data_IF_171899656325
#
_entry.id   IF_171899656325
#
_cell.length_a   1.000
_cell.length_b   1.000
_cell.length_c   1.000
_cell.angle_alpha   90.00
_cell.angle_beta   90.00
_cell.angle_gamma   90.00
#
_symmetry.space_group_name_H-M   'P 1'
#
loop_
_entity.id
_entity.type
_entity.pdbx_description
1 polymer ?
#
# COMPACT_ATOMS: atom_id res chain seq x y z
N UNK A 1 17.33 24.95 -8.93
CA UNK A 1 17.06 25.59 -7.47
C UNK A 1 15.69 25.07 -7.30
N UNK A 2 14.94 25.52 -8.00
CA UNK A 2 13.21 25.35 -8.01
C UNK A 2 12.87 24.04 -7.68
N UNK A 3 13.51 23.00 -8.55
CA UNK A 3 13.09 21.58 -7.92
C UNK A 3 13.69 20.65 -6.78
N UNK A 4 14.74 21.70 -6.28
CA UNK A 4 15.31 21.96 -4.71
C UNK A 4 14.39 22.12 -3.59
N UNK A 5 13.93 23.51 -3.74
CA UNK A 5 13.31 23.67 -3.07
C UNK A 5 11.59 23.42 -2.93
N UNK A 6 11.10 22.59 -4.30
CA UNK A 6 9.68 21.63 -4.30
C UNK A 6 9.91 20.43 -3.54
N UNK A 7 11.23 19.47 -3.79
CA UNK A 7 11.72 18.09 -3.14
C UNK A 7 11.80 18.57 -1.40
N UNK A 8 12.71 19.98 -1.27
CA UNK A 8 12.90 20.01 0.10
C UNK A 8 11.32 20.25 0.95
N UNK A 9 10.29 21.17 0.53
CA UNK A 9 9.10 20.99 1.12
C UNK A 9 8.66 19.89 1.35
N UNK A 10 8.85 18.93 0.06
CA UNK A 10 7.58 17.92 0.27
C UNK A 10 8.86 17.20 1.52
N UNK A 11 9.81 16.75 1.54
CA UNK A 11 10.41 15.90 2.16
C UNK A 11 10.13 16.67 3.96
N UNK A 12 9.76 17.54 3.92
CA UNK A 12 9.84 18.20 5.37
C UNK A 12 8.57 17.86 5.75
N UNK A 13 7.47 18.38 4.76
CA UNK A 13 5.94 17.66 4.92
C UNK A 13 5.74 16.22 4.93
N UNK A 14 6.57 15.61 4.62
CA UNK A 14 6.53 14.03 4.83
C UNK A 14 6.94 13.57 5.99
N UNK A 15 8.19 14.39 6.57
CA UNK A 15 8.59 13.73 8.15
C UNK A 15 7.83 14.33 8.95
N UNK A 16 7.38 15.45 9.04
CA UNK A 16 6.08 16.30 9.80
C UNK A 16 5.40 15.61 9.74
N UNK A 17 4.71 14.46 8.80
CA UNK A 17 3.30 14.25 8.42
C UNK A 17 3.76 12.80 9.39
N UNK A 18 4.69 11.93 9.19
CA UNK A 18 5.08 10.96 9.97
C UNK A 18 5.37 10.84 11.17
N UNK A 19 5.93 12.22 11.69
CA UNK A 19 6.11 12.22 12.73
C UNK A 19 4.87 12.49 13.62
N UNK A 20 3.77 13.38 12.91
CA UNK A 20 2.53 13.95 13.45
C UNK A 20 1.61 12.13 13.66
N UNK A 21 1.80 11.05 12.26
CA UNK A 21 1.07 9.97 12.59
C UNK A 21 1.65 9.43 13.60
N UNK A 22 3.04 9.30 13.90
CA UNK A 22 3.41 8.53 14.94
C UNK A 22 2.93 8.82 16.02
N UNK A 23 2.80 10.41 16.38
CA UNK A 23 2.86 11.09 18.08
C UNK A 23 0.87 10.86 18.11
N UNK A 24 0.22 11.18 17.41
CA UNK A 24 -0.84 10.94 17.30
C UNK A 24 -1.19 9.19 17.75
N UNK A 25 -0.99 8.30 17.08
CA UNK A 25 -0.85 6.67 17.10
C UNK A 25 -0.59 6.07 18.38
N UNK A 26 0.99 6.44 19.00
CA UNK A 26 1.23 6.71 20.38
C UNK A 26 0.66 6.58 21.17
N UNK A 27 -0.35 8.58 21.08
CA UNK A 27 -1.17 8.64 22.13
C UNK A 27 -2.21 7.55 22.68
N UNK A 28 -3.32 7.53 20.79
CA UNK A 28 -4.30 6.58 21.00
C UNK A 28 -4.13 5.32 21.47
N UNK A 29 -2.77 4.61 21.30
CA UNK A 29 -2.38 3.74 21.58
C UNK A 29 -2.36 3.20 23.10
N UNK A 30 -1.67 4.61 23.61
CA UNK A 30 -1.67 4.65 25.36
C UNK A 30 -2.68 4.93 25.96
N UNK A 31 -3.55 5.40 25.42
CA UNK A 31 -5.19 5.72 25.98
C UNK A 31 -6.31 4.62 25.59
N UNK A 32 -5.85 3.95 25.07
CA UNK A 32 -6.69 2.79 24.48
C UNK A 32 -6.79 1.95 25.40
N UNK A 33 -8.64 1.22 25.46
CA UNK A 33 -9.31 0.84 26.48
C UNK A 33 -8.62 -0.76 26.34
N UNK A 34 -8.06 -1.26 27.33
CA UNK A 34 -7.72 -2.73 27.71
C UNK A 34 -5.63 -3.14 27.05
N UNK A 35 -5.86 -1.50 26.74
CA UNK A 35 -4.24 -1.60 26.82
C UNK A 35 -2.87 -1.96 26.05
N UNK A 36 -2.41 -1.28 25.13
CA UNK A 36 -1.13 -1.97 24.39
C UNK A 36 -0.37 -1.78 25.64
N UNK A 37 -0.29 -0.49 26.31
CA UNK A 37 1.12 -0.24 27.10
C UNK A 37 0.82 -0.50 28.82
N UNK A 38 -0.72 -1.11 28.90
CA UNK A 38 -1.62 -1.75 30.26
C UNK A 38 -0.50 -2.79 30.51
N UNK A 39 -0.05 -2.64 31.44
CA UNK A 39 0.68 -4.05 31.87
C UNK A 39 0.05 -4.67 32.19
N UNK A 40 -1.50 -4.89 32.27
CA UNK A 40 -2.43 -6.08 32.86
C UNK A 40 -2.36 -6.99 32.01
N UNK A 41 -2.14 -7.04 30.70
CA UNK A 41 -1.45 -7.85 30.07
C UNK A 41 -0.61 -9.19 30.68
N UNK A 42 0.55 -8.25 30.65
CA UNK A 42 1.52 -8.84 31.20
C UNK A 42 1.48 -9.23 32.69
N UNK A 43 0.93 -8.63 33.81
CA UNK A 43 0.66 -8.64 35.26
C UNK A 43 -0.14 -9.98 34.95
N UNK A 44 -0.96 -10.45 34.18
CA UNK A 44 -2.08 -11.68 34.28
C UNK A 44 -0.95 -12.79 34.03
N UNK A 45 -0.41 -12.70 33.18
CA UNK A 45 0.58 -13.71 32.59
C UNK A 45 1.80 -13.44 33.99
N UNK A 46 1.94 -12.98 34.42
CA UNK A 46 2.78 -12.91 35.88
C UNK A 46 2.21 -13.39 36.92
N UNK A 47 1.19 -13.11 37.33
CA UNK A 47 0.16 -13.27 38.15
C UNK A 47 0.54 -14.63 39.08
N UNK A 48 0.93 -15.62 38.33
CA UNK A 48 1.53 -16.68 39.30
C UNK A 48 2.60 -16.62 39.97
N UNK A 49 3.60 -15.79 39.33
CA UNK A 49 4.95 -15.22 39.63
C UNK A 49 4.82 -14.36 41.17
N UNK A 50 3.60 -13.17 40.72
CA UNK A 50 3.15 -12.23 41.73
C UNK A 50 2.85 -13.34 43.09
N UNK A 51 2.19 -14.28 42.97
CA UNK A 51 1.83 -15.01 44.18
C UNK A 51 2.87 -15.68 45.20
N UNK A 52 3.75 -16.26 44.04
CA UNK A 52 4.98 -17.22 44.68
C UNK A 52 5.72 -15.88 45.46
N UNK A 53 6.55 -15.55 44.50
CA UNK A 53 7.44 -14.55 44.73
C UNK A 53 7.09 -13.58 44.33
N UNK A 54 6.72 -12.17 45.45
CA UNK A 54 6.66 -10.64 44.89
C UNK A 54 7.44 -10.01 45.12
N UNK A 55 8.99 -10.24 45.04
CA UNK A 55 9.79 -9.12 45.09
C UNK A 55 10.44 -9.45 43.31
N UNK A 56 10.67 -10.78 43.12
CA UNK A 56 10.49 -11.23 41.83
C UNK A 56 9.88 -10.58 40.46
N UNK A 57 8.65 -10.70 41.16
CA UNK A 57 7.26 -10.23 40.45
C UNK A 57 7.88 -8.50 39.94
N UNK A 58 7.84 -7.44 41.22
CA UNK A 58 8.20 -5.87 41.21
C UNK A 58 9.48 -5.82 40.44
N UNK A 59 10.57 -6.49 40.91
CA UNK A 59 12.26 -6.48 39.69
C UNK A 59 11.55 -6.79 38.07
N UNK A 60 11.19 -7.60 37.69
CA UNK A 60 10.39 -7.63 36.35
C UNK A 60 9.49 -6.82 35.67
N UNK A 61 8.43 -6.02 36.65
CA UNK A 61 7.88 -5.51 36.22
C UNK A 61 8.24 -4.04 36.29
N UNK A 62 9.57 -3.90 36.78
CA UNK A 62 10.66 -2.35 36.79
C UNK A 62 11.19 -2.67 35.46
N UNK A 63 11.38 -3.16 35.62
CA UNK A 63 13.15 -3.64 34.10
C UNK A 63 12.11 -3.71 33.07
N UNK A 64 10.95 -4.53 32.75
CA UNK A 64 9.54 -4.17 31.29
C UNK A 64 9.53 -2.72 31.53
N UNK A 65 9.34 -1.88 32.48
CA UNK A 65 8.63 -0.58 32.18
C UNK A 65 10.00 0.82 31.65
N UNK A 66 11.00 -0.20 32.40
CA UNK A 66 12.14 0.56 32.54
C UNK A 66 12.88 0.13 30.91
N UNK A 67 12.94 -0.65 29.99
CA UNK A 67 13.43 -1.43 28.84
C UNK A 67 12.50 -0.90 28.04
N UNK A 68 11.25 -0.48 28.64
CA UNK A 68 10.07 0.07 27.13
C UNK A 68 10.13 1.58 27.20
N UNK A 69 10.84 2.36 27.99
CA UNK A 69 10.41 3.91 28.54
C UNK A 69 8.75 3.98 29.59
N UNK A 70 8.55 2.73 29.96
CA UNK A 70 6.83 3.33 29.97
C UNK A 70 6.74 4.15 31.84
N UNK A 71 7.97 4.07 32.20
CA UNK A 71 8.42 4.82 33.49
C UNK A 71 8.73 6.51 33.45
N UNK A 72 8.69 7.02 32.42
CA UNK A 72 8.89 8.48 31.42
C UNK A 72 7.58 9.09 31.69
N UNK A 73 7.19 10.32 31.80
CA UNK A 73 6.51 11.63 30.93
C UNK A 73 5.84 11.05 29.70
N UNK A 74 4.88 10.99 29.43
CA UNK A 74 4.23 10.52 28.18
C UNK A 74 4.99 11.03 26.54
N UNK A 75 5.26 12.74 26.71
CA UNK A 75 5.76 13.53 25.97
C UNK A 75 7.55 12.85 25.97
N UNK A 76 7.98 12.22 26.76
CA UNK A 76 9.42 12.31 26.69
C UNK A 76 9.43 10.38 26.14
N UNK A 77 8.40 9.90 25.95
CA UNK A 77 8.05 8.43 25.52
C UNK A 77 7.75 8.85 23.99
N UNK A 78 6.95 9.86 23.56
CA UNK A 78 6.80 9.95 22.03
C UNK A 78 7.95 10.28 21.52
N UNK A 79 8.65 11.23 22.08
CA UNK A 79 9.98 12.19 21.47
C UNK A 79 11.07 10.82 21.54
N UNK A 80 11.23 10.22 22.28
CA UNK A 80 12.10 8.96 22.12
C UNK A 80 11.93 7.93 21.11
N UNK A 81 10.54 7.89 21.07
CA UNK A 81 10.10 6.80 19.67
C UNK A 81 10.38 7.48 18.75
N UNK A 82 9.89 8.95 18.33
CA UNK A 82 10.09 9.74 17.12
C UNK A 82 11.73 9.21 17.19
N UNK A 83 12.97 9.75 17.84
CA UNK A 83 14.37 9.87 17.23
C UNK A 83 14.30 8.17 17.03
N UNK A 84 13.95 7.16 17.73
CA UNK A 84 14.57 5.91 17.45
C UNK A 84 13.75 5.26 16.24
N UNK A 85 12.66 5.92 16.00
CA UNK A 85 12.16 5.35 14.92
C UNK A 85 12.74 5.97 13.29
N UNK A 86 12.94 7.36 13.20
CA UNK A 86 13.65 8.07 12.19
C UNK A 86 15.59 7.49 12.62
N UNK A 87 16.01 7.54 13.82
CA UNK A 87 16.95 6.56 13.29
C UNK A 87 17.15 5.04 12.93
N UNK A 88 15.65 4.57 12.42
CA UNK A 88 15.78 3.31 11.48
C UNK A 88 15.60 1.95 12.98
N UNK A 89 15.46 2.38 14.27
CA UNK A 89 15.81 1.76 14.81
C UNK A 89 14.44 1.00 15.86
N UNK A 90 13.83 0.36 15.37
CA UNK A 90 12.63 0.24 16.27
C UNK A 90 12.35 -0.72 17.20
N UNK A 91 13.56 -0.91 17.63
CA UNK A 91 13.42 -2.24 18.67
C UNK A 91 13.23 -3.04 18.53
N UNK A 92 12.68 -4.20 20.04
CA UNK A 92 12.01 -5.66 19.47
C UNK A 92 11.02 -5.75 20.34
N UNK A 93 9.94 -6.91 19.22
CA UNK A 93 8.77 -7.36 19.67
C UNK A 93 8.57 -7.25 20.95
N UNK A 94 7.46 -7.02 21.67
CA UNK A 94 7.42 -6.56 22.97
C UNK A 94 6.79 -8.44 23.20
N UNK A 95 6.30 -9.20 22.19
CA UNK A 95 5.54 -10.10 22.06
C UNK A 95 6.71 -11.09 22.27
N UNK A 96 7.76 -11.08 21.39
CA UNK A 96 9.02 -11.95 21.19
C UNK A 96 10.01 -11.18 21.07
N UNK A 97 10.59 -10.77 22.35
CA UNK A 97 11.69 -9.95 22.82
C UNK A 97 13.06 -10.18 22.24
N UNK A 98 13.31 -11.40 21.13
CA UNK A 98 13.83 -12.06 21.02
C UNK A 98 14.39 -11.97 19.15
N UNK A 99 12.83 -11.45 18.67
CA UNK A 99 13.07 -10.95 17.26
C UNK A 99 13.06 -9.34 17.19
N UNK A 100 13.83 -8.74 16.72
CA UNK A 100 14.37 -7.41 15.97
C UNK A 100 12.91 -7.44 15.20
N UNK A 101 12.71 -5.87 15.17
CA UNK A 101 11.33 -5.96 14.72
C UNK A 101 11.87 -4.75 12.58
N UNK A 102 12.94 -5.22 12.76
CA UNK A 102 13.59 -4.21 11.86
C UNK A 102 13.81 -6.22 10.93
N UNK A 103 14.17 -6.97 11.37
CA UNK A 103 14.24 -8.47 10.67
C UNK A 103 12.80 -8.20 10.22
N UNK A 104 11.81 -8.51 10.84
CA UNK A 104 10.11 -9.01 10.37
C UNK A 104 10.19 -8.21 9.29
N UNK A 105 10.10 -6.98 9.44
CA UNK A 105 10.31 -5.52 8.13
C UNK A 105 10.94 -6.06 6.92
N UNK A 106 12.35 -6.60 7.24
CA UNK A 106 13.34 -6.54 6.02
C UNK A 106 12.80 -7.96 5.60
N UNK A 107 11.71 -9.01 6.00
CA UNK A 107 11.51 -10.27 5.21
C UNK A 107 10.26 -9.78 4.42
N UNK A 108 9.05 -8.98 5.47
CA UNK A 108 7.86 -8.87 5.01
C UNK A 108 7.73 -7.81 3.62
N UNK A 109 8.23 -6.82 3.98
CA UNK A 109 8.58 -5.39 3.22
C UNK A 109 8.31 -5.57 1.81
N UNK A 110 9.76 -6.37 1.18
CA UNK A 110 9.62 -6.69 -0.51
C UNK A 110 8.52 -7.14 -1.23
N UNK A 111 7.73 -7.83 -0.17
CA UNK A 111 6.63 -9.17 -0.12
C UNK A 111 5.73 -8.10 -0.86
N UNK A 112 5.10 -7.29 0.48
CA UNK A 112 4.22 -6.60 -0.01
C UNK A 112 4.66 -5.67 -1.39
N UNK A 113 5.61 -4.56 -1.14
CA UNK A 113 5.70 -4.10 -2.48
C UNK A 113 5.92 -4.72 -3.89
N UNK A 114 6.49 -5.85 -4.14
CA UNK A 114 6.06 -7.00 -5.37
C UNK A 114 4.53 -7.13 -5.36
N UNK A 115 4.18 -7.53 -4.31
CA UNK A 115 2.47 -7.35 -4.86
C UNK A 115 1.73 -6.25 -5.38
N UNK A 116 2.42 -5.39 -4.55
CA UNK A 116 1.37 -4.04 -5.34
C UNK A 116 1.98 -3.12 -6.29
N UNK A 117 3.01 -3.49 -6.27
CA UNK A 117 3.55 -3.07 -8.34
C UNK A 117 3.07 -4.13 -8.88
N UNK A 118 3.32 -5.58 -8.51
CA UNK A 118 2.87 -6.24 -9.33
C UNK A 118 1.68 -6.07 -10.07
N UNK A 119 0.55 -5.48 -9.25
CA UNK A 119 -0.97 -5.64 -9.70
C UNK A 119 -1.18 -4.12 -10.18
N UNK A 120 -0.14 -3.26 -10.17
CA UNK A 120 0.10 -2.12 -10.90
C UNK A 120 0.27 -2.78 -12.24
N UNK A 121 1.57 -2.99 -12.64
CA UNK A 121 1.51 -3.83 -13.97
C UNK A 121 0.45 -4.24 -14.76
N UNK A 122 -0.27 -5.08 -13.85
CA UNK A 122 -0.85 -6.05 -14.61
C UNK A 122 -2.09 -5.10 -14.78
N UNK A 123 -2.40 -3.85 -14.34
CA UNK A 123 -3.62 -3.19 -14.46
C UNK A 123 -3.34 -2.03 -15.47
N UNK A 124 -1.96 -1.77 -15.48
CA UNK A 124 -1.29 -1.09 -16.99
C UNK A 124 -1.52 -1.67 -18.25
N UNK A 125 -0.83 -2.77 -18.08
CA UNK A 125 -0.84 -4.01 -19.16
C UNK A 125 -2.10 -4.32 -19.78
N UNK A 126 -3.26 -4.31 -18.56
CA UNK A 126 -4.36 -4.98 -19.25
C UNK A 126 -5.55 -3.99 -19.05
N UNK A 127 -5.34 -2.86 -18.61
CA UNK A 127 -6.78 -1.90 -18.58
C UNK A 127 -5.92 -1.19 -19.90
N UNK A 128 -5.10 -0.49 -19.89
CA UNK A 128 -4.73 0.40 -21.35
C UNK A 128 -5.22 -0.05 -22.46
N UNK A 129 -5.21 -1.46 -22.63
CA UNK A 129 -5.78 -2.21 -24.16
C UNK A 129 -6.98 -2.29 -24.08
N UNK A 130 -7.70 -2.57 -22.90
CA UNK A 130 -8.96 -2.60 -22.57
C UNK A 130 -9.69 -1.03 -23.23
N UNK A 131 -9.20 -0.17 -22.61
CA UNK A 131 -9.41 1.21 -22.84
C UNK A 131 -9.53 1.70 -24.07
N UNK A 132 -8.42 1.42 -24.76
CA UNK A 132 -8.22 1.68 -26.04
C UNK A 132 -9.21 1.14 -27.23
N UNK A 133 -9.17 -0.42 -26.93
CA UNK A 133 -10.01 -1.08 -27.83
C UNK A 133 -11.74 -0.24 -27.38
N UNK A 134 -11.83 -0.24 -25.97
CA UNK A 134 -13.16 0.23 -25.86
C UNK A 134 -13.20 1.92 -26.47
N UNK A 135 -12.43 2.97 -26.57
CA UNK A 135 -12.51 4.43 -27.58
C UNK A 135 -12.11 4.10 -28.93
N UNK A 136 -11.83 2.95 -29.58
CA UNK A 136 -11.97 3.33 -30.55
C UNK A 136 -12.65 2.04 -31.59
N UNK A 137 -13.93 1.37 -30.35
CA UNK A 137 -15.14 0.87 -30.30
C UNK A 137 -16.73 1.44 -30.32
N UNK A 138 -16.16 2.87 -29.78
CA UNK A 138 -17.37 3.76 -29.24
C UNK A 138 -18.59 3.75 -29.49
N UNK A 139 -18.93 3.85 -28.40
CA UNK A 139 -20.85 3.20 -28.28
C UNK A 139 -20.89 2.18 -29.10
N UNK A 140 -20.50 1.02 -28.88
CA UNK A 140 -20.33 -0.75 -29.32
C UNK A 140 -20.51 -1.32 -28.01
N UNK A 141 -21.09 -2.44 -28.31
CA UNK A 141 -21.12 -3.18 -27.44
C UNK A 141 -20.08 -3.75 -26.21
N UNK A 142 -18.63 -3.68 -27.56
CA UNK A 142 -17.50 -3.77 -26.59
C UNK A 142 -17.22 -3.01 -25.69
N UNK A 143 -17.84 -1.32 -26.47
CA UNK A 143 -17.27 -0.45 -25.34
C UNK A 143 -18.19 -0.40 -23.87
N UNK A 144 -19.76 -0.80 -23.84
CA UNK A 144 -20.39 -0.59 -23.01
C UNK A 144 -19.97 -1.77 -22.27
N UNK A 145 -19.22 -3.47 -22.86
CA UNK A 145 -18.28 -4.32 -22.14
C UNK A 145 -17.73 -3.91 -21.23
N UNK A 146 -16.55 -3.07 -21.61
CA UNK A 146 -15.54 -2.76 -21.03
C UNK A 146 -15.95 -1.90 -20.15
N UNK A 147 -16.97 -0.74 -20.34
CA UNK A 147 -17.46 0.12 -19.38
C UNK A 147 -17.88 -0.51 -17.93
N UNK A 148 -19.19 -1.44 -18.37
CA UNK A 148 -19.31 -2.37 -17.34
C UNK A 148 -18.59 -3.29 -16.16
N UNK A 149 -17.74 -3.97 -17.07
CA UNK A 149 -17.01 -4.56 -16.20
C UNK A 149 -15.85 -4.02 -15.52
N UNK A 150 -15.42 -2.67 -15.75
CA UNK A 150 -14.53 -1.69 -15.42
C UNK A 150 -15.50 -1.22 -13.73
N UNK A 151 -17.02 -0.85 -13.90
CA UNK A 151 -17.86 -0.63 -12.96
C UNK A 151 -18.04 -2.15 -11.89
N UNK A 152 -17.67 -3.46 -11.79
CA UNK A 152 -18.07 -4.14 -11.23
C UNK A 152 -16.43 -4.00 -10.83
N UNK A 153 -15.75 -4.19 -11.62
CA UNK A 153 -13.88 -4.31 -10.76
C UNK A 153 -14.07 -3.19 -9.76
N UNK A 154 -14.39 -1.88 -9.84
CA UNK A 154 -14.28 -1.06 -8.91
C UNK A 154 -15.28 -1.49 -7.17
N UNK A 155 -16.35 -1.45 -8.10
CA UNK A 155 -17.40 -2.18 -7.06
C UNK A 155 -17.22 -3.06 -5.93
N UNK A 156 -16.03 -3.93 -6.44
CA UNK A 156 -16.29 -5.18 -6.09
C UNK A 156 -15.03 -4.90 -4.93
N UNK A 157 -14.51 -5.44 -3.64
CA UNK A 157 -13.41 -4.96 -2.70
C UNK A 157 -12.11 -5.52 -2.99
N UNK A 158 -11.05 -5.56 -3.09
CA UNK A 158 -9.87 -6.34 -3.30
C UNK A 158 -10.11 -7.68 -2.41
N UNK A 159 -10.31 -7.47 -1.51
CA UNK A 159 -10.40 -8.48 -0.21
C UNK A 159 -11.32 -9.71 -0.74
N UNK A 160 -12.44 -9.17 -1.09
CA UNK A 160 -14.04 -9.75 -1.61
C UNK A 160 -13.39 -10.68 -2.52
N UNK A 161 -12.67 -9.94 -3.64
CA UNK A 161 -12.46 -11.05 -4.51
C UNK A 161 -10.99 -11.79 -4.09
N UNK A 162 -10.38 -11.64 -3.43
CA UNK A 162 -9.70 -12.29 -2.74
C UNK A 162 -10.24 -13.92 -2.52
N UNK A 163 -11.38 -13.64 -1.57
CA UNK A 163 -12.18 -14.56 -0.60
C UNK A 163 -12.87 -15.96 -1.97
N UNK A 164 -13.13 -14.80 -2.96
CA UNK A 164 -14.05 -15.22 -4.09
C UNK A 164 -12.67 -16.33 -4.94
N UNK A 165 -11.49 -16.04 -5.15
CA UNK A 165 -10.74 -16.78 -5.56
C UNK A 165 -10.04 -17.90 -4.88
N UNK A 166 -9.91 -17.50 -3.65
CA UNK A 166 -9.66 -18.27 -2.69
C UNK A 166 -10.80 -20.05 -2.70
N UNK A 167 -11.99 -19.38 -2.45
CA UNK A 167 -13.47 -20.42 -2.79
C UNK A 167 -13.30 -21.15 -4.23
N UNK A 168 -12.58 -20.23 -5.50
CA UNK A 168 -13.05 -21.06 -6.86
C UNK A 168 -11.94 -21.95 -6.45
N UNK A 169 -10.93 -21.51 -6.70
CA UNK A 169 -9.55 -21.91 -6.93
C UNK A 169 -9.08 -23.09 -5.71
N UNK A 170 -9.73 -23.24 -4.50
CA UNK A 170 -9.24 -23.98 -3.59
C UNK A 170 -10.56 -25.17 -3.34
N UNK A 171 -11.93 -25.04 -3.56
CA UNK A 171 -12.86 -25.53 -3.81
C UNK A 171 -13.21 -26.74 -5.46
N UNK A 172 -13.44 -25.70 -6.14
CA UNK A 172 -14.23 -25.89 -7.17
C UNK A 172 -12.97 -26.18 -8.27
N UNK A 173 -11.91 -25.43 -8.26
CA UNK A 173 -10.84 -25.56 -9.79
C UNK A 173 -9.37 -26.25 -8.84
N UNK A 174 -9.80 -27.26 -7.85
CA UNK A 174 -8.58 -27.53 -7.08
C UNK A 174 -7.31 -27.60 -7.73
N UNK A 175 -6.27 -27.12 -7.44
CA UNK A 175 -4.45 -27.74 -8.05
C UNK A 175 -4.07 -26.87 -9.28
N UNK A 176 -5.11 -26.37 -9.49
CA UNK A 176 -5.07 -24.82 -10.74
C UNK A 176 -3.55 -23.87 -10.34
N UNK A 177 -4.07 -23.41 -8.97
CA UNK A 177 -3.28 -22.24 -8.51
C UNK A 177 -3.03 -22.11 -7.19
N UNK A 178 -2.20 -22.14 -6.30
CA UNK A 178 -2.23 -22.17 -4.73
C UNK A 178 -3.08 -20.86 -4.10
N UNK A 179 -3.72 -21.22 -3.72
CA UNK A 179 -4.83 -20.54 -2.65
C UNK A 179 -3.97 -19.88 -1.67
N UNK A 180 -2.99 -20.52 -0.91
CA UNK A 180 -2.38 -19.92 0.17
C UNK A 180 -0.83 -20.33 0.23
N UNK A 181 0.26 -19.64 1.31
CA UNK A 181 1.27 -19.48 1.30
C UNK A 181 2.04 -18.67 0.30
N UNK A 182 4.07 -19.23 0.63
CA UNK A 182 4.60 -17.90 -0.49
C UNK A 182 5.87 -18.65 -0.16
N UNK A 183 6.45 -18.47 -1.63
CA UNK A 183 7.58 -18.90 -2.26
C UNK A 183 7.85 -19.41 -3.69
N UNK A 184 6.81 -19.63 -4.29
CA UNK A 184 6.56 -19.58 -5.39
C UNK A 184 5.96 -18.94 -6.95
N UNK A 185 6.66 -18.27 -7.80
CA UNK A 185 5.83 -17.21 -8.20
C UNK A 185 4.26 -16.97 -8.86
N UNK A 186 3.54 -18.72 -8.80
CA UNK A 186 2.18 -18.87 -8.58
C UNK A 186 1.48 -18.26 -7.39
N UNK A 187 2.06 -18.39 -6.33
CA UNK A 187 1.48 -17.96 -5.20
C UNK A 187 0.95 -16.14 -5.44
N UNK A 188 1.72 -15.37 -6.35
CA UNK A 188 1.31 -14.24 -6.32
C UNK A 188 0.62 -13.77 -7.03
N UNK A 189 0.02 -15.05 -8.17
CA UNK A 189 -0.92 -14.25 -9.11
C UNK A 189 -2.17 -14.01 -8.43
N UNK A 190 -2.92 -14.97 -7.95
CA UNK A 190 -4.26 -14.49 -7.68
C UNK A 190 -4.31 -13.18 -6.49
N UNK A 191 -3.47 -12.98 -5.62
CA UNK A 191 -3.05 -11.91 -4.69
C UNK A 191 -3.21 -10.53 -5.98
N UNK A 192 -2.30 -10.61 -7.02
CA UNK A 192 -2.01 -9.52 -7.82
C UNK A 192 -3.24 -9.49 -8.47
N UNK A 193 -3.83 -10.83 -9.18
CA UNK A 193 -5.32 -10.25 -9.80
C UNK A 193 -6.67 -9.39 -8.87
N UNK A 194 -6.18 -10.34 -7.88
CA UNK A 194 -7.36 -9.45 -6.31
C UNK A 194 -7.56 -8.00 -6.27
N UNK A 195 -5.99 -7.47 -6.23
CA UNK A 195 -5.53 -6.29 -6.03
C UNK A 195 -5.60 -5.44 -7.66
N UNK A 196 -5.22 -6.42 -8.69
CA UNK A 196 -5.61 -5.47 -10.07
C UNK A 196 -6.83 -5.25 -10.56
N UNK A 197 -7.90 -5.77 -10.48
CA UNK A 197 -8.65 -6.14 -10.70
C UNK A 197 -9.65 -4.49 -10.98
N UNK A 198 -10.04 -3.98 -9.89
CA UNK A 198 -10.30 -2.82 -9.88
C UNK A 198 -9.45 -1.65 -10.36
N UNK A 199 -8.58 -1.67 -10.62
CA UNK A 199 -7.56 -0.68 -10.88
C UNK A 199 -7.29 -0.96 -12.67
N UNK A 200 -7.48 -1.96 -12.85
CA UNK A 200 -7.40 -2.69 -14.66
C UNK A 200 -9.04 -1.51 -14.72
N UNK A 201 -10.36 -1.59 -14.23
CA UNK A 201 -11.35 -1.30 -14.75
C UNK A 201 -10.63 0.37 -14.72
N UNK A 202 -9.99 1.03 -13.49
CA UNK A 202 -10.09 2.06 -13.52
C UNK A 202 -8.87 2.70 -14.64
N UNK A 203 -7.88 2.14 -14.91
CA UNK A 203 -7.16 2.56 -16.17
C UNK A 203 -7.75 2.32 -17.47
N UNK A 204 -8.79 1.39 -17.83
CA UNK A 204 -9.44 1.13 -18.91
C UNK A 204 -10.50 2.80 -18.83
N UNK A 205 -11.00 3.00 -18.35
CA UNK A 205 -12.04 3.74 -18.21
C UNK A 205 -11.12 5.12 -18.52
N UNK A 206 -10.20 5.41 -17.99
CA UNK A 206 -9.63 6.63 -18.15
C UNK A 206 -8.34 6.72 -19.60
N UNK A 207 -8.02 5.81 -19.48
CA UNK A 207 -7.55 5.66 -20.97
C UNK A 207 -8.37 5.46 -22.10
N UNK A 208 -9.39 5.41 -22.06
CA UNK A 208 -11.07 5.18 -23.00
C UNK A 208 -11.32 6.72 -22.90
N UNK A 209 -11.47 7.05 -22.15
CA UNK A 209 -12.04 8.80 -21.96
C UNK A 209 -10.99 9.62 -22.82
N UNK A 210 -9.52 9.63 -22.52
CA UNK A 210 -8.44 10.15 -23.01
C UNK A 210 -8.09 9.99 -24.32
N UNK A 211 -8.64 8.85 -24.93
CA UNK A 211 -7.64 8.67 -26.07
C UNK A 211 -9.40 9.56 -26.86
N UNK A 212 -10.39 9.37 -26.44
CA UNK A 212 -11.28 9.66 -27.29
C UNK A 212 -11.28 11.26 -27.82
N UNK A 213 -10.65 12.22 -27.15
CA UNK A 213 -10.54 13.49 -26.54
C UNK A 213 -9.21 13.92 -27.35
N UNK A 214 -8.34 12.64 -27.51
CA UNK A 214 -6.93 13.02 -27.80
C UNK A 214 -7.54 12.94 -29.08
N UNK A 215 -8.16 11.78 -29.80
CA UNK A 215 -8.51 11.90 -31.07
C UNK A 215 -9.11 12.63 -31.93
N UNK A 216 -9.79 13.38 -31.39
CA UNK A 216 -10.51 14.65 -31.84
C UNK A 216 -9.59 16.12 -31.82
N UNK A 217 -8.56 15.96 -31.43
CA UNK A 217 -7.70 17.31 -31.12
C UNK A 217 -7.09 17.40 -32.91
N UNK A 218 -6.79 18.75 -33.40
CA UNK A 218 -6.07 19.29 -34.73
C UNK A 218 -5.08 18.61 -34.63
N UNK A 219 -3.86 17.94 -34.11
CA UNK A 219 -2.90 17.86 -34.48
C UNK A 219 -2.82 16.40 -35.01
N UNK A 220 -4.33 15.70 -34.42
CA UNK A 220 -4.65 14.38 -34.94
C UNK A 220 -5.36 14.23 -36.51
N UNK A 221 -5.98 15.23 -36.63
CA UNK A 221 -5.90 15.52 -37.81
C UNK A 221 -5.46 15.99 -38.85
N UNK A 222 -4.14 16.55 -38.45
CA UNK A 222 -3.04 16.68 -39.38
C UNK A 222 -2.33 15.76 -39.92
N UNK A 223 -1.92 14.96 -38.84
CA UNK A 223 -1.33 13.41 -39.02
C UNK A 223 -2.02 12.92 -39.86
N UNK A 224 -3.41 12.59 -40.12
CA UNK A 224 -4.07 11.83 -40.95
C UNK A 224 -3.92 12.38 -42.46
N UNK A 225 -4.14 14.42 -42.49
CA UNK A 225 -3.70 14.51 -43.84
C UNK A 225 -2.42 14.38 -43.88
N UNK A 226 -1.52 14.38 -43.83
CA UNK A 226 -0.32 13.72 -43.86
C UNK A 226 0.06 12.36 -44.36
N UNK A 227 -0.80 11.55 -44.22
CA UNK A 227 -0.86 9.69 -44.70
C UNK A 227 -0.57 9.03 -43.78
N UNK A 228 -0.09 9.79 -42.58
CA UNK A 228 0.08 8.67 -41.61
C UNK A 228 -1.25 7.13 -41.52
N UNK A 229 -0.80 6.30 -41.06
CA UNK A 229 -1.20 4.60 -41.30
C UNK A 229 -1.96 4.78 -39.60
N UNK A 230 -3.25 4.57 -39.66
CA UNK A 230 -4.30 4.28 -39.10
C UNK A 230 -3.51 3.89 -37.95
N UNK A 231 -3.04 2.73 -37.45
CA UNK A 231 -2.72 2.52 -35.89
C UNK A 231 -1.51 3.15 -35.47
N UNK A 232 -0.43 4.02 -36.52
CA UNK A 232 0.43 4.80 -36.00
C UNK A 232 -0.20 5.46 -35.79
N UNK A 233 -1.38 6.16 -36.32
CA UNK A 233 -2.00 7.45 -35.54
C UNK A 233 -1.92 7.06 -34.69
N UNK A 234 -3.19 5.72 -34.29
CA UNK A 234 -3.69 5.48 -32.49
C UNK A 234 -2.05 5.45 -31.79
N UNK A 235 -1.45 4.89 -32.01
CA UNK A 235 -0.52 4.46 -31.01
C UNK A 235 0.28 5.23 -30.51
N UNK A 236 0.82 5.75 -31.90
CA UNK A 236 2.06 6.90 -31.46
C UNK A 236 1.61 8.40 -31.52
N UNK A 237 0.48 8.53 -31.57
CA UNK A 237 -0.09 10.15 -31.36
C UNK A 237 -1.47 9.90 -30.58
N UNK A 238 -2.26 9.17 -30.69
CA UNK A 238 -3.38 8.98 -30.00
C UNK A 238 -3.13 8.35 -28.05
N UNK A 239 -2.95 7.19 -28.08
CA UNK A 239 -2.03 6.69 -26.60
C UNK A 239 -0.97 7.12 -26.10
N UNK A 240 0.18 7.58 -26.85
CA UNK A 240 0.64 8.34 -26.11
C UNK A 240 0.87 9.47 -25.68
N UNK A 241 -0.08 10.73 -26.19
CA UNK A 241 -0.46 11.73 -25.51
C UNK A 241 -1.70 11.54 -24.30
N UNK A 242 -2.47 10.13 -24.57
CA UNK A 242 -3.05 9.95 -23.57
C UNK A 242 -2.65 9.30 -22.62
N UNK A 243 -1.50 9.07 -22.64
CA UNK A 243 -0.87 8.46 -21.35
C UNK A 243 -0.39 9.90 -20.17
N UNK A 244 -0.41 10.43 -20.75
CA UNK A 244 -0.28 11.95 -19.70
C UNK A 244 -1.67 12.31 -18.63
N UNK A 245 -2.20 12.15 -19.07
CA UNK A 245 -3.86 11.64 -18.11
C UNK A 245 -3.99 10.55 -17.17
N UNK A 246 -3.62 9.43 -17.67
CA UNK A 246 -3.10 8.30 -16.60
C UNK A 246 -2.14 7.79 -15.54
N UNK A 247 -1.40 8.87 -16.02
CA UNK A 247 -0.32 8.81 -14.69
C UNK A 247 -0.45 9.34 -13.53
N UNK A 248 -1.36 10.54 -13.64
CA UNK A 248 -1.89 11.70 -12.60
C UNK A 248 -2.63 10.43 -11.85
N UNK A 249 -3.50 9.66 -12.52
CA UNK A 249 -4.31 8.65 -11.90
C UNK A 249 -4.03 7.76 -11.14
N UNK A 250 -2.99 6.54 -11.93
CA UNK A 250 -2.05 5.36 -11.19
C UNK A 250 -1.59 5.76 -10.52
N UNK A 251 -0.82 6.55 -10.38
CA UNK A 251 0.30 7.42 -9.13
C UNK A 251 -0.62 7.28 -7.90
N UNK A 252 -1.28 7.78 -7.55
CA UNK A 252 -2.58 7.90 -5.91
C UNK A 252 -2.83 6.50 -5.81
N UNK A 253 -3.24 5.62 -7.09
CA UNK A 253 -3.93 4.14 -6.97
C UNK A 253 -2.82 3.65 -6.58
N UNK A 254 -1.95 3.64 -6.68
CA UNK A 254 -0.83 2.61 -6.18
C UNK A 254 -0.44 2.91 -4.89
N UNK A 255 -0.24 4.01 -4.63
CA UNK A 255 -0.07 4.20 -3.03
C UNK A 255 -1.61 3.88 -2.43
N UNK A 256 -2.55 3.60 -2.70
CA UNK A 256 -4.00 2.98 -2.08
C UNK A 256 -4.00 1.82 -2.43
N UNK A 257 -3.27 1.23 -3.16
CA UNK A 257 -2.94 -0.50 -3.39
C UNK A 257 -1.98 -0.96 -2.49
N UNK A 258 -1.18 -0.36 -1.63
CA UNK A 258 0.06 -0.33 -1.05
C UNK A 258 -0.76 -1.10 0.31
N UNK A 259 -1.88 -0.40 0.49
CA UNK A 259 -2.87 -0.51 1.92
C UNK A 259 -3.62 -1.67 1.98
N UNK A 260 -4.51 -2.04 0.80
CA UNK A 260 -4.85 -2.99 0.42
C UNK A 260 -4.25 -4.38 0.24
N UNK A 261 -3.24 -4.25 0.25
CA UNK A 261 -2.08 -5.62 0.47
C UNK A 261 -2.69 -6.40 1.42
N UNK A 262 -2.97 -5.40 2.48
CA UNK A 262 -2.55 -6.12 3.59
C UNK A 262 -4.06 -6.98 4.26
N UNK A 263 -5.42 -6.32 3.45
CA UNK A 263 -6.14 -7.33 3.25
C UNK A 263 -6.03 -8.84 2.50
N UNK A 264 -5.49 -8.88 1.27
CA UNK A 264 -4.98 -9.60 0.16
C UNK A 264 -4.03 -10.62 1.05
N UNK A 265 -3.13 -9.72 1.67
CA UNK A 265 -1.75 -11.27 2.02
C UNK A 265 -2.73 -11.80 2.91
N UNK A 266 -3.34 -11.36 4.18
CA UNK A 266 -3.82 -12.01 5.12
C UNK A 266 -4.94 -13.13 4.68
N UNK A 267 -5.65 -12.99 3.79
CA UNK A 267 -6.14 -14.20 3.16
C UNK A 267 -5.54 -15.15 2.74
N UNK A 268 -4.86 -14.95 1.90
CA UNK A 268 -3.53 -16.11 1.14
C UNK A 268 -3.09 -16.69 1.67
N UNK A 269 -2.75 -16.30 3.19
CA UNK A 269 -1.65 -16.52 4.16
C UNK A 269 -0.17 -16.20 3.86
N UNK A 270 0.19 -14.91 2.78
CA UNK A 270 1.31 -14.23 2.43
C UNK A 270 1.90 -13.43 4.01
N UNK A 271 3.41 -13.53 4.01
CA UNK A 271 4.09 -13.54 5.09
C UNK A 271 4.36 -12.04 5.06
N UNK A 272 3.62 -11.42 3.72
CA UNK A 272 3.68 -9.99 3.77
C UNK A 272 3.42 -8.60 5.20
N UNK A 273 3.86 -7.62 4.85
CA UNK A 273 3.61 -6.63 5.44
C UNK A 273 2.09 -6.52 6.35
N UNK A 274 1.38 -6.79 5.46
CA UNK A 274 -0.14 -7.49 6.05
C UNK A 274 -0.32 -8.12 7.41
N UNK A 275 0.32 -9.38 7.11
CA UNK A 275 0.26 -9.94 8.24
C UNK A 275 1.46 -9.74 9.65
N UNK A 276 2.47 -9.33 9.42
CA UNK A 276 3.21 -7.54 10.25
C UNK A 276 2.63 -7.57 11.22
N UNK A 277 1.68 -6.51 10.44
CA UNK A 277 0.38 -5.48 11.10
C UNK A 277 -0.34 -5.98 11.83
N UNK A 278 -1.24 -7.13 10.86
CA UNK A 278 -2.25 -7.84 11.43
C UNK A 278 -2.00 -8.60 12.74
N UNK A 279 -1.05 -9.34 12.91
CA UNK A 279 -0.85 -9.85 14.18
C UNK A 279 0.05 -9.09 15.20
N UNK A 280 0.75 -8.20 15.03
CA UNK A 280 0.97 -6.50 16.04
C UNK A 280 -0.35 -6.23 16.68
N UNK A 281 -1.16 -5.86 16.21
CA UNK A 281 -2.89 -5.44 16.46
C UNK A 281 -3.11 -6.57 17.19
N UNK A 282 -3.70 -7.63 17.01
CA UNK A 282 -4.06 -8.45 17.39
C UNK A 282 -3.26 -9.29 19.04
N UNK A 283 -2.45 -9.44 19.01
CA UNK A 283 -1.30 -9.43 20.08
C UNK A 283 -0.77 -8.21 20.80
N UNK A 284 -1.72 -7.16 21.18
CA UNK A 284 -1.13 -6.00 21.83
C UNK A 284 0.54 -5.86 21.75
N UNK A 285 1.15 -6.38 20.34
CA UNK A 285 2.50 -5.67 20.22
C UNK A 285 3.05 -4.36 20.18
N UNK A 286 2.87 -3.51 20.96
CA UNK A 286 2.96 -1.81 20.60
C UNK A 286 4.05 -1.65 19.93
N UNK A 287 5.32 -1.97 20.18
CA UNK A 287 6.82 -1.43 19.11
C UNK A 287 6.62 -1.76 17.76
N UNK A 288 5.80 -3.16 17.29
CA UNK A 288 5.60 -3.60 16.10
C UNK A 288 4.67 -2.91 15.64
N UNK A 289 3.44 -2.84 15.83
CA UNK A 289 2.29 -2.32 15.85
C UNK A 289 2.75 -0.93 15.43
N UNK A 290 3.14 0.17 16.31
CA UNK A 290 3.36 1.79 15.82
C UNK A 290 4.32 1.63 14.78
N UNK A 291 5.58 0.93 15.23
CA UNK A 291 6.24 0.40 13.75
C UNK A 291 5.91 0.51 12.44
N UNK A 292 5.03 -0.76 12.58
CA UNK A 292 3.72 -0.81 11.58
C UNK A 292 2.79 0.48 10.76
N UNK A 293 2.90 1.03 11.43
CA UNK A 293 1.53 2.60 10.89
C UNK A 293 2.47 3.22 10.72
N UNK A 294 3.97 3.31 11.10
CA UNK A 294 4.97 4.51 10.32
C UNK A 294 5.51 3.92 8.87
N UNK A 295 5.21 2.72 8.79
CA UNK A 295 6.11 2.03 7.81
C UNK A 295 5.04 1.87 6.40
N UNK A 296 3.59 1.84 6.95
CA UNK A 296 2.56 1.92 6.39
C UNK A 296 2.32 3.76 5.69
N UNK A 297 2.64 4.52 6.32
CA UNK A 297 2.70 6.16 6.54
C UNK A 297 3.43 6.08 5.05
N UNK A 298 4.73 5.76 5.41
CA UNK A 298 6.15 6.15 4.69
C UNK A 298 6.14 5.35 3.52
N UNK A 299 5.40 4.43 3.07
CA UNK A 299 5.29 3.57 2.19
C UNK A 299 4.36 4.90 0.98
N UNK A 300 2.98 4.95 1.66
CA UNK A 300 2.70 5.68 0.93
C UNK A 300 3.18 7.24 0.12
N UNK A 301 3.53 7.87 1.60
CA UNK A 301 4.59 9.30 1.25
C UNK A 301 5.44 9.16 0.38
N UNK A 302 6.21 8.07 0.37
CA UNK A 302 7.10 7.88 -0.79
C UNK A 302 6.49 7.45 -1.70
N UNK A 303 5.86 6.76 -1.86
CA UNK A 303 4.74 6.39 -3.17
C UNK A 303 4.14 7.31 -4.09
N UNK A 304 3.55 8.39 -3.09
CA UNK A 304 3.31 10.10 -3.49
C UNK A 304 4.52 10.77 -4.09
N UNK A 305 5.49 10.57 -3.63
CA UNK A 305 6.89 11.21 -3.60
C UNK A 305 7.27 10.78 -4.93
N UNK A 306 7.80 9.63 -5.71
CA UNK A 306 7.59 8.95 -6.44
C UNK A 306 6.92 9.65 -7.74
N UNK A 307 5.79 9.43 -7.61
CA UNK A 307 4.64 10.03 -8.13
C UNK A 307 4.57 11.45 -9.19
N UNK A 308 4.88 12.59 -7.52
CA UNK A 308 5.00 13.75 -8.04
C UNK A 308 6.34 13.89 -8.90
N UNK A 309 7.14 13.43 -8.47
CA UNK A 309 8.49 13.36 -9.30
C UNK A 309 8.12 12.86 -10.44
N UNK A 310 7.90 11.76 -10.80
CA UNK A 310 7.45 11.57 -12.50
C UNK A 310 6.69 12.82 -13.05
N UNK A 311 5.50 12.99 -12.50
CA UNK A 311 4.58 14.09 -12.91
C UNK A 311 5.64 15.51 -13.38
N UNK A 312 6.11 16.04 -12.30
CA UNK A 312 7.24 17.07 -12.32
C UNK A 312 7.88 16.76 -13.55
N UNK A 313 9.03 15.39 -14.04
CA UNK A 313 9.32 15.53 -15.24
C UNK A 313 8.77 15.40 -16.81
N UNK A 314 7.34 15.06 -16.46
CA UNK A 314 6.81 15.12 -17.48
C UNK A 314 6.31 15.85 -18.12
N UNK A 315 5.55 16.76 -17.27
CA UNK A 315 4.72 18.14 -18.04
C UNK A 315 5.81 19.41 -17.20
N UNK A 316 6.62 20.08 -18.15
CA UNK A 316 7.52 21.11 -17.26
C UNK A 316 6.16 22.58 -17.44
N UNK A 317 5.33 22.94 -18.52
CA UNK A 317 4.15 23.43 -17.69
C UNK A 317 3.34 23.55 -16.56
N UNK A 318 3.69 22.00 -15.76
CA UNK A 318 2.94 22.30 -14.09
C UNK A 318 4.32 22.95 -13.44
N UNK A 319 4.19 24.47 -13.45
CA UNK A 319 4.91 24.81 -12.63
C UNK A 319 4.19 24.92 -11.38
N UNK A 320 4.21 23.91 -10.71
CA UNK A 320 3.82 23.60 -9.52
C UNK A 320 3.52 24.84 -8.69
N UNK A 321 2.03 25.32 -8.39
CA UNK A 321 1.83 26.22 -7.18
C UNK A 321 1.55 25.22 -6.31
#
# INVERSE_FOLDING_TARGET
>A
MFYVKFLAKRFVAIIITLAAVIAISYVMMYYSPGGFMNTTQLASALAPLAAQDPAAYQKLMEQFQSRYGLNLPLWKQVLLYEWHTFTFNFGNSMQNPTLSIMSQLKGALPISVFLAFGSVVVSVVIGIPMGVIAALKRNSWVDYLVTTLSMFGQAIPSFVLAVLFVLIFGVVWQNVLPVTGWGTPADAVLPILSLAAGNIGVVARYMRGSLIETMRQDFIRTAKAKGVKYWALVLRHGVRNSLTALITVIGPQFAFTVVGTVWVENIFAIPGLGKVISTAFTNFDFPMAITAVFILGATIMLTNLVVDLIYSWMDPRVKLQ
#
